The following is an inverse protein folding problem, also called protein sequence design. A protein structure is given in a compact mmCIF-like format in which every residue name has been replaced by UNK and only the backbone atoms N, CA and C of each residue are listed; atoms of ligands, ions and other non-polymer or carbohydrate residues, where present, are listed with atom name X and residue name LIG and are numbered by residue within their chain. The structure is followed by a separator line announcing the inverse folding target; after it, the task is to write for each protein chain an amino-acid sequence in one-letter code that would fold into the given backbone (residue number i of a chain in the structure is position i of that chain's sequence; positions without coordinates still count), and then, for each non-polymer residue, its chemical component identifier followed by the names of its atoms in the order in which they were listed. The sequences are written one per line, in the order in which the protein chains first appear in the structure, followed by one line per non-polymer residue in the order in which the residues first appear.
data_IF_320181523454
#
_entry.id   IF_320181523454
#
_cell.length_a   1.000
_cell.length_b   1.000
_cell.length_c   1.000
_cell.angle_alpha   90.00
_cell.angle_beta   90.00
_cell.angle_gamma   90.00
#
_symmetry.space_group_name_H-M   'P 1'
#
loop_
_entity.id
_entity.type
_entity.pdbx_description
1 polymer ?
#
# COMPACT_ATOMS: atom_id res chain seq x y z
N UNK A 1 13.61 16.74 -30.20
CA UNK A 1 14.14 15.81 -28.92
C UNK A 1 12.96 15.82 -27.49
N UNK A 2 12.50 14.49 -27.57
CA UNK A 2 11.44 14.06 -26.93
C UNK A 2 11.97 14.15 -25.49
N UNK A 3 11.52 14.63 -24.30
CA UNK A 3 12.04 14.80 -22.97
C UNK A 3 10.32 13.59 -22.67
N UNK A 4 11.41 12.29 -22.11
CA UNK A 4 10.83 11.51 -21.25
C UNK A 4 10.91 11.67 -19.78
N UNK A 5 9.46 12.23 -19.81
CA UNK A 5 9.69 12.12 -17.50
C UNK A 5 9.23 10.82 -17.91
N UNK A 6 10.15 10.84 -16.25
CA UNK A 6 10.19 9.71 -15.14
C UNK A 6 9.76 9.73 -14.51
N UNK A 7 8.56 8.95 -14.09
CA UNK A 7 7.73 8.57 -13.45
C UNK A 7 8.44 8.13 -11.97
N UNK A 8 8.89 8.60 -11.19
CA UNK A 8 9.73 7.39 -9.91
C UNK A 8 8.18 6.87 -8.65
N UNK A 9 7.77 6.21 -9.23
CA UNK A 9 7.69 5.24 -7.53
C UNK A 9 8.28 5.29 -6.79
N UNK A 10 8.04 5.61 -5.46
CA UNK A 10 8.91 5.42 -4.51
C UNK A 10 7.98 4.48 -3.45
N UNK A 11 7.81 3.36 -3.67
CA UNK A 11 7.54 2.44 -2.91
C UNK A 11 8.15 2.36 -1.53
N UNK A 12 7.96 2.99 -0.52
CA UNK A 12 7.97 3.03 0.75
C UNK A 12 7.92 1.87 1.86
N UNK A 13 8.62 0.70 1.59
CA UNK A 13 8.18 -0.74 2.42
C UNK A 13 8.85 0.10 4.48
N UNK A 14 7.83 0.47 4.71
CA UNK A 14 8.05 0.77 6.52
C UNK A 14 7.83 -0.47 7.05
N UNK A 15 9.12 -1.00 8.22
CA UNK A 15 9.24 -2.21 8.60
C UNK A 15 8.71 -1.49 9.99
N UNK A 16 7.69 -2.23 10.80
CA UNK A 16 6.66 -1.72 11.68
C UNK A 16 7.76 -2.87 12.38
N UNK A 17 8.10 -2.37 14.23
CA UNK A 17 8.42 -3.72 14.74
C UNK A 17 7.34 -3.62 16.17
N UNK A 18 6.67 -4.78 16.77
CA UNK A 18 5.73 -5.11 17.30
C UNK A 18 6.17 -4.10 19.10
N UNK A 19 4.56 -3.45 19.41
CA UNK A 19 4.94 -3.02 20.26
C UNK A 19 3.58 -4.06 21.32
N UNK A 20 4.58 -4.39 22.82
CA UNK A 20 3.94 -5.33 23.72
C UNK A 20 2.60 -4.60 24.43
N UNK A 21 1.52 -5.57 24.41
CA UNK A 21 0.48 -4.45 24.89
C UNK A 21 0.48 -5.37 26.56
N UNK A 22 -0.13 -4.57 27.35
CA UNK A 22 -0.23 -4.94 29.13
C UNK A 22 -1.53 -5.05 29.18
N UNK A 23 -1.59 -6.01 29.30
CA UNK A 23 -3.32 -7.07 29.78
C UNK A 23 -3.39 -6.01 31.78
N UNK A 24 -4.93 -5.40 31.52
CA UNK A 24 -5.86 -5.18 32.74
C UNK A 24 -6.69 -5.73 32.85
N UNK A 25 -7.18 -6.45 33.27
CA UNK A 25 -8.29 -7.38 33.89
C UNK A 25 -9.01 -6.43 34.17
N UNK A 26 -11.07 -6.61 33.87
CA UNK A 26 -12.01 -6.05 34.89
C UNK A 26 -13.43 -6.64 34.28
N UNK A 27 -13.86 -7.46 35.07
CA UNK A 27 -15.24 -8.33 35.02
C UNK A 27 -16.42 -7.48 34.91
N UNK A 28 -17.40 -8.28 33.92
CA UNK A 28 -19.30 -8.64 34.09
C UNK A 28 -19.98 -7.14 34.37
N UNK A 29 -21.30 -6.84 33.32
CA UNK A 29 -22.28 -7.55 33.71
C UNK A 29 -23.43 -6.97 32.54
N UNK A 30 -23.97 -8.09 32.28
CA UNK A 30 -24.77 -7.61 30.81
C UNK A 30 -26.15 -6.95 31.67
N UNK A 31 -26.95 -6.37 30.18
CA UNK A 31 -28.69 -6.21 30.39
C UNK A 31 -28.74 -5.95 28.73
N UNK A 32 -29.46 -6.53 28.22
CA UNK A 32 -30.24 -5.99 26.73
C UNK A 32 -31.43 -4.87 27.09
N UNK A 33 -31.44 -3.80 26.19
CA UNK A 33 -32.53 -3.56 25.77
C UNK A 33 -32.51 -3.08 24.73
N UNK A 34 -33.29 -3.30 23.43
CA UNK A 34 -33.77 -2.82 21.83
C UNK A 34 -34.24 -1.86 22.31
N UNK A 35 -34.44 -0.70 21.35
CA UNK A 35 -34.88 0.60 20.78
C UNK A 35 -34.35 1.01 19.77
N UNK A 36 -35.16 0.66 18.21
CA UNK A 36 -35.27 1.77 17.22
C UNK A 36 -34.86 3.00 17.43
N UNK A 37 -34.03 3.22 16.63
CA UNK A 37 -34.10 5.12 16.27
C UNK A 37 -33.95 5.68 14.94
N UNK A 38 -34.95 5.98 14.52
CA UNK A 38 -34.45 6.89 13.44
C UNK A 38 -33.68 7.57 13.10
N UNK A 39 -32.85 8.04 11.82
CA UNK A 39 -31.90 8.41 11.25
C UNK A 39 -32.45 9.87 11.67
N UNK A 40 -31.49 10.54 12.45
CA UNK A 40 -31.43 12.08 12.09
C UNK A 40 -30.36 12.62 11.33
N UNK A 41 -30.49 13.23 10.52
CA UNK A 41 -29.76 13.77 9.34
C UNK A 41 -28.91 15.11 10.53
N UNK A 42 -27.56 14.69 10.85
CA UNK A 42 -26.68 15.62 11.08
C UNK A 42 -26.54 16.96 10.36
N UNK A 43 -27.37 17.67 11.25
CA UNK A 43 -27.04 19.24 10.88
C UNK A 43 -26.00 19.80 10.90
N UNK A 44 -25.44 20.45 9.31
CA UNK A 44 -24.49 20.80 9.27
C UNK A 44 -24.21 22.39 10.13
N UNK A 45 -23.32 22.17 11.44
CA UNK A 45 -23.17 23.04 12.53
C UNK A 45 -22.55 24.34 11.09
N UNK A 46 -22.86 25.40 11.39
CA UNK A 46 -22.98 26.59 10.54
C UNK A 46 -21.24 27.08 11.04
N UNK A 47 -20.07 27.36 10.09
CA UNK A 47 -19.18 27.81 10.26
C UNK A 47 -18.73 29.18 11.39
N UNK A 48 -18.42 28.36 12.51
CA UNK A 48 -16.89 28.94 13.23
C UNK A 48 -16.29 29.65 12.79
N UNK A 49 -15.52 30.53 12.57
CA UNK A 49 -14.44 31.15 11.86
C UNK A 49 -13.34 29.96 11.68
N UNK A 50 -12.55 30.51 11.38
CA UNK A 50 -10.70 29.25 11.41
C UNK A 50 -9.97 29.07 13.01
N UNK A 51 -10.49 30.37 13.48
CA UNK A 51 -10.05 30.05 14.90
C UNK A 51 -8.43 30.51 14.69
N UNK A 52 -7.56 30.44 15.51
CA UNK A 52 -6.09 31.15 15.95
C UNK A 52 -4.68 29.53 15.76
N UNK A 53 -5.38 28.21 15.76
CA UNK A 53 -4.78 27.29 15.89
C UNK A 53 -4.51 26.35 14.62
N UNK A 54 -2.99 26.67 13.90
CA UNK A 54 -2.63 26.07 12.81
C UNK A 54 -3.20 24.53 12.89
N UNK A 55 -2.79 23.79 14.24
CA UNK A 55 -3.02 22.50 14.12
C UNK A 55 -4.14 21.63 13.73
N UNK A 56 -5.47 23.19 13.89
CA UNK A 56 -6.57 22.73 12.99
C UNK A 56 -6.79 22.07 12.18
N UNK A 57 -6.03 22.42 11.21
CA UNK A 57 -5.56 21.72 9.93
C UNK A 57 -6.88 21.92 8.89
N UNK A 58 -7.27 23.24 9.46
CA UNK A 58 -8.37 23.63 8.49
C UNK A 58 -7.92 25.11 7.69
N UNK A 59 -8.30 25.37 6.29
CA UNK A 59 -8.14 26.75 5.90
C UNK A 59 -9.56 27.04 4.90
N UNK A 60 -9.81 28.22 5.04
CA UNK A 60 -10.68 28.94 4.25
C UNK A 60 -10.59 29.01 2.57
N UNK A 61 -10.87 28.42 1.53
CA UNK A 61 -11.05 29.16 0.25
C UNK A 61 -12.50 29.50 -0.65
N UNK A 62 -11.81 30.53 -0.84
CA UNK A 62 -13.16 31.84 -0.97
C UNK A 62 -14.43 31.66 -0.34
N UNK A 63 -14.04 31.72 1.36
CA UNK A 63 -14.93 31.91 1.91
C UNK A 63 -15.91 30.20 2.10
N UNK A 64 -15.35 29.52 1.84
CA UNK A 64 -15.59 27.71 2.38
C UNK A 64 -14.81 27.54 2.76
N UNK A 65 -15.10 26.83 4.27
CA UNK A 65 -13.80 26.34 4.85
C UNK A 65 -13.87 24.85 4.82
N UNK A 66 -12.45 24.30 4.72
CA UNK A 66 -12.23 22.98 4.59
C UNK A 66 -11.59 22.53 5.81
N UNK A 67 -11.59 21.12 6.48
CA UNK A 67 -10.83 21.28 7.84
C UNK A 67 -10.51 19.37 7.27
N UNK A 68 -9.43 18.72 7.30
CA UNK A 68 -8.22 17.89 7.19
C UNK A 68 -8.13 16.80 8.50
N UNK A 69 -8.79 15.19 8.35
CA UNK A 69 -9.51 14.98 6.98
C UNK A 69 -10.45 15.11 6.76
N UNK A 70 -11.00 14.61 5.71
CA UNK A 70 -12.61 15.37 4.81
C UNK A 70 -13.12 14.30 4.27
N UNK A 71 -14.06 13.99 3.61
CA UNK A 71 -14.28 12.72 2.68
C UNK A 71 -14.44 13.45 1.08
N UNK A 72 -13.89 12.90 0.19
CA UNK A 72 -13.90 12.93 -1.35
C UNK A 72 -15.13 13.51 -1.35
N UNK A 73 -16.35 13.40 -1.23
CA UNK A 73 -17.84 14.01 -1.33
C UNK A 73 -17.90 14.95 -0.89
N UNK A 74 -17.17 15.54 0.39
CA UNK A 74 -17.44 17.29 0.91
C UNK A 74 -16.94 17.60 0.10
N UNK A 75 -15.64 17.61 -0.21
CA UNK A 75 -14.53 18.13 -1.07
C UNK A 75 -14.84 18.35 -2.41
N UNK A 76 -15.20 17.60 -3.33
CA UNK A 76 -16.22 18.10 -4.48
C UNK A 76 -17.48 18.37 -3.95
N UNK A 77 -18.53 18.21 -3.10
CA UNK A 77 -19.40 19.00 -3.12
C UNK A 77 -18.93 20.45 -2.58
N UNK A 78 -17.51 21.24 -2.67
CA UNK A 78 -17.32 22.51 -2.56
C UNK A 78 -16.92 22.81 -3.28
N UNK A 79 -17.34 21.90 -5.07
CA UNK A 79 -17.09 22.51 -6.60
C UNK A 79 -16.07 21.98 -6.56
N UNK A 80 -15.03 21.54 -6.19
CA UNK A 80 -13.83 21.03 -6.64
C UNK A 80 -14.05 19.66 -7.71
N UNK A 81 -13.54 19.76 -8.74
CA UNK A 81 -13.80 18.81 -10.12
C UNK A 81 -12.10 18.42 -10.18
N UNK A 82 -12.35 16.61 -10.24
CA UNK A 82 -11.20 15.99 -10.45
C UNK A 82 -10.68 16.62 -12.30
N UNK A 83 -9.43 16.58 -12.01
CA UNK A 83 -8.82 16.92 -12.54
C UNK A 83 -8.96 16.10 -14.27
N UNK A 84 -9.27 16.32 -15.42
CA UNK A 84 -9.43 15.14 -16.33
C UNK A 84 -8.08 14.54 -16.72
N UNK A 85 -6.80 14.85 -16.26
CA UNK A 85 -5.75 13.97 -16.21
C UNK A 85 -5.62 13.02 -15.21
N UNK A 86 -6.30 12.95 -14.75
CA UNK A 86 -5.93 12.08 -13.82
C UNK A 86 -7.17 10.75 -13.78
N UNK A 87 -6.98 9.67 -13.31
CA UNK A 87 -7.84 8.18 -13.46
C UNK A 87 -9.07 8.31 -12.88
N UNK A 88 -10.07 8.36 -12.85
CA UNK A 88 -11.40 8.32 -12.15
C UNK A 88 -11.96 7.39 -11.17
N UNK A 89 -10.85 5.99 -12.11
CA UNK A 89 -11.40 4.69 -11.72
C UNK A 89 -9.83 4.96 -10.83
N UNK A 90 -9.56 5.30 -10.30
CA UNK A 90 -8.28 4.90 -9.28
C UNK A 90 -8.49 4.41 -8.25
N UNK A 91 -7.94 3.10 -7.91
CA UNK A 91 -8.17 2.78 -6.52
C UNK A 91 -6.93 3.10 -5.59
N UNK A 92 -7.06 3.59 -4.20
CA UNK A 92 -6.74 3.59 -3.24
C UNK A 92 -6.06 2.35 -2.40
N UNK A 93 -5.35 1.87 -2.55
CA UNK A 93 -5.09 0.67 -1.52
C UNK A 93 -5.17 0.82 -0.05
N UNK A 94 -5.02 -0.35 0.42
CA UNK A 94 -4.92 -0.32 2.14
C UNK A 94 -4.02 0.74 2.85
N UNK A 95 -4.25 1.28 3.52
CA UNK A 95 -3.14 2.17 4.85
C UNK A 95 -2.20 2.49 3.62
N UNK A 96 -2.70 3.69 2.43
CA UNK A 96 -1.96 4.16 1.63
C UNK A 96 -2.28 5.17 1.43
N UNK A 97 -1.58 6.22 0.66
CA UNK A 97 -2.18 7.87 0.25
C UNK A 97 -1.70 8.07 -0.79
N UNK A 98 -1.86 8.73 -1.64
CA UNK A 98 -2.01 9.13 -3.17
C UNK A 98 -2.26 10.68 -3.71
N UNK A 99 -1.35 11.27 -4.62
CA UNK A 99 -1.83 12.53 -4.85
C UNK A 99 -2.26 12.63 -6.08
N UNK A 100 -3.79 13.85 -5.95
CA UNK A 100 -4.55 13.48 -6.65
C UNK A 100 -4.76 15.30 -7.37
N UNK A 101 -4.91 15.85 -8.34
CA UNK A 101 -5.63 16.98 -9.15
C UNK A 101 -6.76 17.33 -9.01
N UNK A 102 -7.06 18.70 -8.39
CA UNK A 102 -8.64 18.88 -8.42
C UNK A 102 -8.42 20.19 -8.83
N UNK A 103 -9.68 20.67 -9.82
CA UNK A 103 -9.64 22.04 -10.63
C UNK A 103 -11.06 22.75 -9.94
N UNK A 104 -11.26 23.79 -9.55
CA UNK A 104 -12.06 24.87 -9.07
C UNK A 104 -11.76 26.30 -10.41
N UNK A 105 -12.70 26.57 -11.36
CA UNK A 105 -12.39 27.25 -12.48
C UNK A 105 -11.35 27.09 -13.28
N UNK A 106 -10.90 28.73 -12.71
CA UNK A 106 -9.33 28.54 -13.23
C UNK A 106 -7.83 27.76 -12.16
N UNK A 107 -8.69 27.76 -10.71
CA UNK A 107 -8.06 27.26 -9.65
C UNK A 107 -7.57 25.91 -10.08
N UNK A 108 -6.33 25.65 -9.55
CA UNK A 108 -6.15 23.96 -9.37
C UNK A 108 -4.92 23.80 -7.78
N UNK A 109 -5.47 22.68 -7.41
CA UNK A 109 -5.12 22.30 -6.17
C UNK A 109 -4.08 21.01 -6.43
N UNK A 110 -3.33 19.77 -5.35
CA UNK A 110 -3.08 18.96 -5.33
C UNK A 110 -3.85 18.38 -3.80
N UNK A 111 -4.49 17.19 -4.19
CA UNK A 111 -5.37 16.75 -2.83
C UNK A 111 -4.25 15.60 -2.57
N UNK A 112 -4.12 15.08 -1.36
CA UNK A 112 -3.83 13.96 -1.04
C UNK A 112 -4.85 13.17 -0.09
N UNK A 113 -4.93 12.25 -1.47
CA UNK A 113 -6.22 11.54 -0.84
C UNK A 113 -5.91 9.83 -0.22
N UNK A 114 -6.39 9.45 0.61
CA UNK A 114 -5.76 8.19 1.66
C UNK A 114 -7.12 7.12 1.75
N UNK A 115 -6.60 5.95 2.03
CA UNK A 115 -7.65 4.57 2.76
C UNK A 115 -6.60 4.52 3.94
N UNK A 116 -7.49 4.48 5.54
CA UNK A 116 -7.29 4.28 5.96
C UNK A 116 -8.30 2.64 6.82
N UNK A 117 -8.75 1.91 5.76
CA UNK A 117 -9.90 1.16 5.94
C UNK A 117 -8.93 0.10 5.69
N UNK A 118 -9.15 -1.52 5.83
CA UNK A 118 -9.03 -2.86 5.25
C UNK A 118 -8.74 -3.12 3.83
N UNK A 119 -10.21 -2.65 3.21
CA UNK A 119 -10.69 -2.77 1.72
C UNK A 119 -10.10 -1.90 0.81
N UNK A 120 -9.47 -2.32 -0.64
CA UNK A 120 -9.44 -1.08 -1.18
C UNK A 120 -10.51 -0.33 -1.63
N UNK A 121 -10.52 0.63 -1.71
CA UNK A 121 -11.57 1.68 -2.08
C UNK A 121 -11.34 2.50 -3.56
N UNK A 122 -12.11 2.88 -4.02
CA UNK A 122 -12.07 3.95 -5.43
C UNK A 122 -11.79 5.35 -4.72
N UNK A 123 -12.20 6.32 -5.36
CA UNK A 123 -11.33 8.01 -5.54
C UNK A 123 -12.60 8.82 -4.09
N UNK A 124 -13.99 8.26 -5.21
CA UNK A 124 -15.08 8.80 -4.10
C UNK A 124 -15.53 8.15 -3.12
N UNK A 125 -14.19 6.91 -2.16
CA UNK A 125 -15.11 6.60 -1.24
C UNK A 125 -13.47 6.82 -0.03
N UNK A 126 -12.86 7.33 -0.92
CA UNK A 126 -11.81 7.81 -0.09
C UNK A 126 -11.67 9.08 0.71
N UNK A 127 -10.97 9.40 1.85
CA UNK A 127 -10.51 10.30 2.55
C UNK A 127 -9.68 11.55 1.80
N UNK A 128 -9.65 12.97 2.14
CA UNK A 128 -9.07 13.51 1.60
C UNK A 128 -8.28 14.26 2.73
N UNK A 129 -6.86 13.69 3.16
CA UNK A 129 -6.00 13.58 4.74
C UNK A 129 -4.89 15.03 4.30
N UNK A 130 -4.89 15.66 3.01
CA UNK A 130 -4.05 17.08 3.13
C UNK A 130 -4.19 17.48 1.80
N UNK A 131 -3.89 19.06 1.51
CA UNK A 131 -3.87 19.62 0.20
C UNK A 131 -2.64 20.81 0.04
N UNK A 132 -1.97 20.86 -1.73
CA UNK A 132 -1.23 21.63 -1.48
C UNK A 132 -1.64 22.76 -2.69
N UNK A 133 -1.87 24.20 -1.87
CA UNK A 133 -1.89 24.91 -2.56
C UNK A 133 -0.78 26.25 -3.04
N UNK A 134 -0.61 26.71 -4.19
CA UNK A 134 0.62 27.12 -4.54
C UNK A 134 -0.16 28.64 -5.23
N UNK A 135 -0.08 29.77 -4.69
CA UNK A 135 -0.29 31.05 -5.25
C UNK A 135 0.21 31.48 -6.02
N UNK A 136 1.91 30.97 -6.66
CA UNK A 136 2.99 31.51 -7.42
C UNK A 136 2.02 31.12 -9.06
N UNK A 137 1.53 29.95 -9.16
CA UNK A 137 1.68 28.88 -10.55
C UNK A 137 -0.17 28.89 -10.27
N UNK A 138 -0.99 28.16 -9.23
CA UNK A 138 -2.17 27.84 -9.31
C UNK A 138 -3.15 27.95 -9.06
N UNK A 139 -3.08 29.17 -8.18
CA UNK A 139 -4.44 30.03 -7.56
C UNK A 139 -4.20 31.03 -8.07
N UNK A 140 -5.60 31.91 -8.51
CA UNK A 140 -5.66 33.24 -8.81
C UNK A 140 -5.94 34.12 -7.95
N UNK A 141 -4.73 34.29 -6.63
CA UNK A 141 -4.76 35.34 -5.87
C UNK A 141 -5.14 36.56 -6.10
N UNK A 142 -5.76 36.96 -7.49
CA UNK A 142 -6.11 38.51 -7.73
C UNK A 142 -8.44 38.37 -7.68
N UNK A 143 -8.70 36.79 -7.65
CA UNK A 143 -10.39 36.19 -7.70
C UNK A 143 -10.36 35.47 -6.62
N UNK A 144 -9.56 34.75 -5.74
CA UNK A 144 -10.27 34.32 -4.88
C UNK A 144 -9.15 34.58 -3.50
N UNK A 145 -9.60 34.26 -1.99
CA UNK A 145 -8.80 34.48 -1.36
C UNK A 145 -8.43 32.84 -0.72
N UNK A 146 -7.15 32.48 -0.16
CA UNK A 146 -6.90 31.49 0.97
C UNK A 146 -6.28 31.95 2.43
N UNK A 147 -7.04 31.88 3.09
CA UNK A 147 -7.19 32.31 4.46
C UNK A 147 -6.66 31.04 5.55
N UNK A 148 -5.89 30.67 6.37
CA UNK A 148 -5.06 29.91 7.39
C UNK A 148 -6.13 30.42 8.67
N UNK A 149 -5.77 29.86 9.65
CA UNK A 149 -5.83 29.88 10.90
C UNK A 149 -4.90 31.13 11.76
N UNK A 150 -5.41 31.84 12.83
CA UNK A 150 -4.29 33.06 13.35
C UNK A 150 -4.92 34.59 11.81
N UNK A 151 -5.55 34.50 11.23
CA UNK A 151 -5.60 35.47 10.75
C UNK A 151 -4.64 35.47 9.21
N UNK A 152 -4.25 34.36 8.79
CA UNK A 152 -3.40 33.95 8.16
C UNK A 152 -3.41 34.03 6.44
N UNK A 153 -2.83 34.80 5.63
CA UNK A 153 -3.73 34.88 3.87
C UNK A 153 -2.44 34.68 2.95
N UNK A 154 -2.81 33.73 2.14
CA UNK A 154 -1.75 33.70 1.00
C UNK A 154 -1.72 35.12 0.24
N UNK A 155 -0.48 34.75 -0.26
CA UNK A 155 -0.48 36.28 -1.19
C UNK A 155 -0.42 37.77 -0.54
N UNK A 156 -0.72 37.79 1.48
CA UNK A 156 -0.63 38.62 1.75
C UNK A 156 0.79 38.64 3.00
N UNK A 157 0.40 37.66 3.95
CA UNK A 157 1.18 37.49 5.29
C UNK A 157 2.59 37.21 5.09
N UNK A 158 3.36 37.70 5.96
CA UNK A 158 5.01 37.44 5.81
C UNK A 158 5.53 36.70 6.81
N UNK A 159 6.40 36.20 6.77
CA UNK A 159 7.04 35.37 7.70
C UNK A 159 7.24 36.27 8.91
N UNK A 160 7.01 36.99 9.32
CA UNK A 160 6.81 37.36 10.58
C UNK A 160 5.78 37.84 10.98
N UNK A 161 4.76 38.19 10.14
CA UNK A 161 3.42 37.61 10.73
C UNK A 161 2.50 36.01 10.95
N UNK A 162 3.61 35.39 10.39
CA UNK A 162 3.35 33.60 10.70
C UNK A 162 3.77 33.14 11.67
N UNK A 163 5.12 33.63 12.35
CA UNK A 163 5.75 33.61 13.26
C UNK A 163 4.79 34.34 14.79
N UNK A 164 4.43 35.38 14.74
CA UNK A 164 3.72 36.12 15.47
C UNK A 164 2.23 35.26 15.90
N UNK A 165 1.44 34.63 14.62
CA UNK A 165 0.65 33.64 14.84
C UNK A 165 0.39 32.70 15.37
N UNK A 166 1.80 31.97 15.24
CA UNK A 166 2.15 30.59 15.36
C UNK A 166 3.16 29.91 15.96
N UNK A 167 3.98 30.97 16.62
CA UNK A 167 5.60 30.82 17.52
C UNK A 167 6.52 30.45 16.82
N UNK A 168 7.78 30.01 17.20
CA UNK A 168 8.40 29.22 16.91
C UNK A 168 7.93 28.25 15.57
N UNK A 169 8.72 27.67 14.46
CA UNK A 169 8.17 26.93 13.49
C UNK A 169 9.40 25.39 14.25
N UNK A 170 8.81 24.27 14.20
CA UNK A 170 9.93 23.04 14.08
C UNK A 170 10.80 22.76 13.39
N UNK A 171 10.58 22.85 12.42
CA UNK A 171 11.86 23.50 11.01
C UNK A 171 11.51 24.71 10.24
N UNK A 172 13.13 25.10 10.12
CA UNK A 172 13.22 26.25 8.75
C UNK A 172 14.17 25.95 7.93
N UNK A 173 13.73 25.98 6.31
CA UNK A 173 14.58 25.83 5.47
C UNK A 173 14.47 27.17 4.76
N UNK A 174 15.70 27.28 4.62
CA UNK A 174 16.20 28.73 4.11
C UNK A 174 16.75 28.75 2.45
N UNK A 175 16.36 28.76 1.28
CA UNK A 175 16.71 28.43 -0.02
C UNK A 175 16.54 29.67 -0.27
N UNK A 176 16.96 29.70 -2.54
CA UNK A 176 17.58 31.06 -2.92
C UNK A 176 16.27 31.74 -2.89
N UNK A 177 15.11 31.25 -3.10
CA UNK A 177 13.94 31.73 -3.50
C UNK A 177 13.00 31.65 -2.33
N UNK A 178 12.43 30.69 -1.53
CA UNK A 178 12.31 31.02 -0.56
C UNK A 178 13.00 30.78 0.91
N UNK A 179 11.51 31.14 1.85
CA UNK A 179 11.69 30.32 3.44
C UNK A 179 10.63 29.60 3.66
N UNK A 180 10.85 28.32 3.47
CA UNK A 180 9.76 27.21 4.38
C UNK A 180 9.75 26.92 5.64
N UNK A 181 8.74 27.15 6.38
CA UNK A 181 8.72 26.56 7.66
C UNK A 181 7.65 26.07 8.17
N UNK A 182 8.20 25.00 8.49
CA UNK A 182 7.18 23.75 8.86
C UNK A 182 6.86 23.41 10.74
N UNK A 183 5.69 23.50 10.45
CA UNK A 183 4.92 23.60 11.88
C UNK A 183 4.48 21.96 11.77
N UNK A 184 4.85 21.31 12.79
CA UNK A 184 4.67 19.64 13.20
C UNK A 184 4.11 19.55 14.19
N UNK A 185 3.12 18.69 14.82
CA UNK A 185 2.15 17.96 15.33
C UNK A 185 2.94 16.60 15.53
N UNK A 186 2.81 15.88 14.82
CA UNK A 186 3.05 14.50 14.81
C UNK A 186 3.98 14.20 13.40
N UNK A 187 4.03 12.77 12.67
CA UNK A 187 4.75 12.41 12.12
C UNK A 187 3.65 12.66 10.74
N UNK A 188 2.92 12.42 11.00
CA UNK A 188 1.43 12.72 9.88
C UNK A 188 0.54 13.97 9.66
N UNK A 189 1.26 14.61 10.64
CA UNK A 189 0.00 15.86 11.05
C UNK A 189 1.42 17.34 10.48
N UNK A 190 1.42 17.74 9.36
CA UNK A 190 2.12 19.27 9.42
C UNK A 190 1.75 20.17 8.60
N UNK A 191 2.23 21.50 8.86
CA UNK A 191 1.49 22.25 8.15
C UNK A 191 2.99 23.20 7.47
N UNK A 192 3.06 23.27 6.46
CA UNK A 192 4.69 23.78 5.83
C UNK A 192 4.00 24.74 4.72
N UNK A 193 4.65 26.01 5.43
CA UNK A 193 4.69 27.36 4.67
C UNK A 193 5.36 27.78 3.79
N UNK A 194 5.33 28.23 2.64
CA UNK A 194 6.92 29.01 1.94
C UNK A 194 6.08 30.47 1.77
N UNK A 195 7.10 31.01 2.33
CA UNK A 195 7.48 32.73 2.23
C UNK A 195 8.47 32.98 1.49
N UNK A 196 7.78 33.50 -0.36
CA UNK A 196 8.94 33.92 -0.81
C UNK A 196 9.60 35.35 -0.74
N UNK A 197 10.47 35.20 -1.10
CA UNK A 197 12.08 36.56 -1.24
C UNK A 197 11.94 37.86 -1.59
N UNK A 198 10.84 37.60 -3.03
CA UNK A 198 10.39 38.59 -4.02
C UNK A 198 10.03 39.89 -3.82
N UNK A 199 8.69 39.53 -2.59
CA UNK A 199 8.00 40.39 -2.07
C UNK A 199 7.91 40.03 -0.30
N UNK A 200 7.97 39.10 -0.24
CA UNK A 200 8.06 38.71 1.28
C UNK A 200 6.94 38.17 1.96
N UNK A 201 6.38 37.22 0.89
CA UNK A 201 4.92 36.76 1.57
C UNK A 201 4.59 35.54 1.18
N UNK A 202 3.47 34.74 1.63
CA UNK A 202 3.35 33.43 1.84
C UNK A 202 2.91 33.14 0.05
N UNK A 203 3.63 32.19 -0.37
CA UNK A 203 2.59 31.91 -2.13
C UNK A 203 2.61 30.35 -1.50
N UNK A 204 2.95 29.16 -0.73
CA UNK A 204 2.29 28.27 -0.84
C UNK A 204 2.52 27.56 0.35
N UNK A 205 1.20 26.29 0.35
CA UNK A 205 0.87 25.83 1.61
C UNK A 205 0.43 24.69 1.41
N UNK A 206 1.67 23.72 1.78
CA UNK A 206 1.06 21.60 2.31
C UNK A 206 0.26 21.90 3.75
N UNK A 207 -0.59 21.21 3.99
CA UNK A 207 -1.08 21.22 5.08
C UNK A 207 -1.68 19.33 4.76
N UNK A 208 -0.86 18.69 5.54
CA UNK A 208 -1.33 17.27 5.68
C UNK A 208 -1.63 16.95 7.39
N UNK A 209 -2.43 16.05 7.56
CA UNK A 209 -3.56 15.22 8.71
C UNK A 209 -3.50 14.25 8.13
N UNK A 210 -2.95 13.11 8.64
CA UNK A 210 -3.57 12.05 7.84
C UNK A 210 -3.72 10.85 8.85
N UNK A 211 -4.12 11.48 10.05
CA UNK A 211 -4.95 11.06 11.30
C UNK A 211 -5.62 10.00 11.27
N UNK A 212 -6.03 9.24 11.50
CA UNK A 212 -7.70 8.28 11.81
C UNK A 212 -8.98 9.42 12.22
N UNK A 213 -9.67 9.68 11.48
CA UNK A 213 -10.93 10.28 12.19
C UNK A 213 -11.50 9.63 13.44
N UNK A 214 -12.01 10.21 14.27
CA UNK A 214 -12.62 9.57 15.44
C UNK A 214 -13.73 8.90 14.79
N UNK A 215 -14.02 7.74 15.16
CA UNK A 215 -14.98 7.06 14.88
C UNK A 215 -15.14 6.65 12.86
N UNK A 216 -14.05 6.50 12.57
CA UNK A 216 -13.90 6.08 11.15
C UNK A 216 -14.04 4.22 11.10
N UNK A 217 -14.68 4.54 9.89
CA UNK A 217 -15.34 2.65 9.74
C UNK A 217 -13.98 2.13 8.48
N UNK A 218 -13.57 1.72 8.94
CA UNK A 218 -12.65 0.58 8.80
C UNK A 218 -13.04 -0.13 7.73
N UNK A 219 -13.84 -0.73 7.48
CA UNK A 219 -14.92 -2.17 6.71
C UNK A 219 -14.98 -2.92 7.85
N UNK A 220 -15.52 -4.07 6.67
CA UNK A 220 -15.44 -4.99 7.01
C UNK A 220 -15.09 -6.50 6.52
N UNK A 221 -14.22 -7.51 7.19
CA UNK A 221 -13.60 -9.18 6.36
C UNK A 221 -14.68 -9.25 5.76
N UNK A 222 -15.08 -9.92 4.16
CA UNK A 222 -15.66 -9.90 3.75
C UNK A 222 -15.92 -11.79 3.76
N UNK A 223 -16.73 -12.01 4.33
CA UNK A 223 -17.47 -13.50 4.57
C UNK A 223 -17.19 -14.40 3.03
N UNK A 224 -17.26 -14.00 1.93
CA UNK A 224 -17.59 -14.21 0.94
C UNK A 224 -16.30 -15.29 0.23
N UNK A 225 -16.23 -16.66 0.11
CA UNK A 225 -15.00 -17.18 -1.25
C UNK A 225 -15.50 -16.66 -2.32
N UNK A 226 -13.93 -15.80 -3.02
CA UNK A 226 -13.54 -15.47 -3.92
C UNK A 226 -13.71 -15.96 -5.28
N UNK A 227 -14.26 -15.75 -6.48
CA UNK A 227 -14.54 -16.50 -7.48
C UNK A 227 -12.85 -17.17 -7.90
N UNK A 228 -11.90 -16.65 -8.07
CA UNK A 228 -10.49 -16.92 -8.01
C UNK A 228 -10.45 -17.66 -6.99
N UNK A 229 -10.90 -18.32 -6.15
CA UNK A 229 -10.30 -19.12 -5.15
C UNK A 229 -11.47 -20.64 -5.51
N UNK A 230 -12.88 -20.65 -5.61
CA UNK A 230 -13.27 -21.66 -6.07
C UNK A 230 -13.12 -22.57 -7.83
N UNK A 231 -12.34 -21.64 -8.14
CA UNK A 231 -12.72 -21.78 -9.57
C UNK A 231 -11.22 -21.94 -9.77
N UNK A 232 -10.36 -22.08 -8.88
CA UNK A 232 -8.66 -22.91 -8.70
C UNK A 232 -9.13 -24.67 -8.66
N UNK A 233 -8.39 -25.23 -9.52
CA UNK A 233 -8.03 -26.50 -9.55
C UNK A 233 -6.15 -26.77 -9.59
N UNK A 234 -5.56 -27.92 -8.68
CA UNK A 234 -4.73 -28.61 -9.01
C UNK A 234 -4.32 -28.94 -9.95
N UNK A 235 -3.23 -29.21 -10.45
CA UNK A 235 -3.24 -29.96 -11.32
C UNK A 235 -3.04 -31.31 -11.40
N UNK A 236 -3.50 -32.29 -12.53
CA UNK A 236 -3.59 -33.59 -12.41
C UNK A 236 -2.24 -34.48 -12.37
N UNK A 237 -1.47 -33.40 -12.93
CA UNK A 237 0.75 -34.19 -13.55
C UNK A 237 1.17 -32.71 -13.34
N UNK A 238 2.84 -33.01 -13.10
CA UNK A 238 3.78 -32.16 -13.42
C UNK A 238 4.00 -31.76 -14.94
N UNK A 239 3.76 -30.54 -15.36
CA UNK A 239 4.01 -30.60 -17.01
C UNK A 239 5.71 -31.14 -17.42
N UNK A 240 6.00 -30.68 -18.64
CA UNK A 240 7.20 -30.70 -19.23
C UNK A 240 7.95 -29.53 -19.56
N UNK A 241 7.54 -28.15 -18.94
CA UNK A 241 8.03 -26.91 -18.94
C UNK A 241 8.49 -26.41 -17.80
N UNK A 242 9.60 -26.43 -17.35
CA UNK A 242 10.30 -25.91 -16.17
C UNK A 242 9.83 -24.38 -15.65
N UNK A 243 8.76 -23.85 -16.67
CA UNK A 243 8.08 -22.53 -16.23
C UNK A 243 6.55 -23.05 -16.07
N UNK A 244 6.11 -23.93 -16.06
CA UNK A 244 4.83 -24.99 -16.03
C UNK A 244 4.67 -24.46 -14.37
N UNK A 245 3.49 -23.78 -14.67
CA UNK A 245 2.56 -23.25 -12.74
C UNK A 245 2.55 -24.49 -11.91
N UNK A 246 2.46 -25.40 -12.32
CA UNK A 246 2.51 -27.07 -11.91
C UNK A 246 4.05 -27.46 -10.89
N UNK A 247 3.75 -27.44 -9.71
CA UNK A 247 4.81 -28.05 -8.73
C UNK A 247 4.03 -29.24 -8.00
N UNK A 248 5.74 -29.81 -7.50
CA UNK A 248 5.09 -31.24 -6.57
C UNK A 248 5.93 -30.70 -5.26
N UNK A 249 4.95 -30.57 -4.48
CA UNK A 249 5.28 -30.09 -3.01
C UNK A 249 5.14 -30.95 -1.61
N UNK A 250 6.12 -31.54 -1.06
CA UNK A 250 5.70 -32.89 -0.28
C UNK A 250 5.00 -33.67 -0.51
N UNK A 251 4.80 -34.15 -1.83
CA UNK A 251 4.31 -35.07 -2.74
C UNK A 251 2.65 -34.93 -3.07
N UNK A 252 2.60 -33.59 -2.97
CA UNK A 252 0.98 -33.18 -3.33
C UNK A 252 1.52 -31.84 -4.51
N UNK A 253 0.06 -31.64 -5.96
CA UNK A 253 0.51 -30.99 -6.50
C UNK A 253 0.32 -29.81 -6.39
N UNK A 254 0.58 -28.78 -6.96
CA UNK A 254 0.09 -27.13 -7.21
C UNK A 254 0.28 -26.13 -8.26
N UNK A 255 -0.92 -25.85 -8.32
CA UNK A 255 -0.63 -25.37 -9.52
C UNK A 255 -0.65 -23.58 -9.43
N UNK A 256 0.88 -22.93 -9.33
CA UNK A 256 1.08 -21.60 -9.14
C UNK A 256 0.09 -20.40 -10.11
N UNK A 257 -0.37 -19.70 -9.05
CA UNK A 257 -0.52 -19.20 -7.80
C UNK A 257 -1.38 -20.25 -7.11
N UNK A 258 -1.52 -20.81 -5.52
CA UNK A 258 -2.23 -21.92 -5.43
C UNK A 258 -3.28 -21.19 -4.11
N UNK A 259 -4.37 -21.08 -3.74
CA UNK A 259 -4.77 -20.64 -2.73
C UNK A 259 -4.32 -21.26 -1.11
N UNK A 260 -4.59 -20.74 -0.14
CA UNK A 260 -3.90 -21.39 1.09
C UNK A 260 -4.64 -22.73 1.38
N UNK A 261 -6.35 -22.38 0.95
CA UNK A 261 -7.49 -23.50 1.09
C UNK A 261 -6.73 -24.76 0.67
N UNK A 262 -5.96 -24.83 -0.26
CA UNK A 262 -5.62 -25.87 -1.75
C UNK A 262 -4.26 -26.32 -0.30
N UNK A 263 -3.41 -25.82 0.44
CA UNK A 263 -2.73 -26.32 1.24
C UNK A 263 -3.00 -26.94 2.67
N UNK A 264 -4.38 -26.42 2.86
CA UNK A 264 -4.99 -26.88 3.88
C UNK A 264 -5.82 -28.15 4.01
N UNK A 265 -6.31 -28.28 2.87
CA UNK A 265 -7.07 -29.37 2.21
C UNK A 265 -5.52 -31.03 1.91
N UNK A 266 -4.72 -30.42 1.31
CA UNK A 266 -3.63 -31.66 1.89
C UNK A 266 -2.64 -31.30 3.34
N UNK A 267 -3.65 -31.18 4.20
CA UNK A 267 -3.23 -31.28 5.18
C UNK A 267 -2.31 -30.94 6.26
N UNK A 268 -1.78 -29.05 5.65
CA UNK A 268 -0.86 -28.24 6.08
C UNK A 268 -2.01 -27.27 6.97
N UNK A 269 -1.22 -27.03 8.24
CA UNK A 269 -2.08 -26.20 9.35
C UNK A 269 -0.98 -25.00 9.50
N UNK A 270 -2.23 -24.17 9.47
CA UNK A 270 -1.98 -22.49 9.75
C UNK A 270 -1.39 -22.48 11.44
N UNK A 271 -0.28 -22.38 11.08
CA UNK A 271 -0.19 -21.64 12.77
C UNK A 271 0.25 -20.25 13.19
N UNK A 272 -0.85 -20.14 14.54
CA UNK A 272 -1.13 -18.55 14.87
C UNK A 272 -2.21 -17.45 14.18
N UNK A 273 -2.51 -18.98 13.60
CA UNK A 273 -3.79 -18.06 12.58
C UNK A 273 -4.57 -17.08 13.12
N UNK A 274 -5.32 -16.79 14.35
CA UNK A 274 -5.28 -15.64 15.44
C UNK A 274 -5.02 -14.61 15.24
N UNK A 275 -3.08 -14.64 15.67
CA UNK A 275 -2.41 -13.25 15.36
C UNK A 275 -2.88 -12.68 13.67
N UNK A 276 -3.31 -13.28 12.59
CA UNK A 276 -3.59 -12.77 11.41
C UNK A 276 -4.83 -13.39 10.94
N UNK A 277 -5.96 -12.90 11.43
CA UNK A 277 -7.37 -14.00 11.28
C UNK A 277 -7.81 -13.18 9.83
N UNK A 278 -7.13 -12.10 9.14
CA UNK A 278 -7.86 -11.75 7.79
C UNK A 278 -6.15 -11.74 6.95
N UNK A 279 -6.25 -11.05 5.71
CA UNK A 279 -5.04 -10.09 5.15
C UNK A 279 -6.32 -9.21 3.88
N UNK A 280 -5.53 -7.51 4.46
CA UNK A 280 -6.45 -6.75 3.87
C UNK A 280 -6.31 -6.84 2.22
N UNK A 281 -7.47 -5.82 1.66
CA UNK A 281 -7.66 -6.06 0.40
C UNK A 281 -6.35 -5.63 -0.37
N UNK A 282 -5.81 -6.16 -1.30
CA UNK A 282 -4.66 -6.09 -2.18
C UNK A 282 -3.44 -6.71 -1.50
N UNK A 283 -3.93 -6.80 -0.32
CA UNK A 283 -2.40 -6.82 0.95
C UNK A 283 -1.77 -8.49 0.87
N UNK A 284 -0.63 -8.33 1.38
CA UNK A 284 0.31 -9.60 1.62
C UNK A 284 0.14 -9.88 3.10
N UNK A 285 0.47 -10.87 3.88
CA UNK A 285 0.83 -11.47 4.99
C UNK A 285 1.83 -12.45 4.62
N UNK A 286 2.67 -12.62 5.85
CA UNK A 286 3.26 -13.97 6.10
C UNK A 286 2.92 -14.50 6.86
N UNK A 287 2.97 -16.25 6.94
CA UNK A 287 1.93 -17.25 8.10
C UNK A 287 3.11 -18.45 8.07
N UNK A 288 3.17 -18.66 8.81
CA UNK A 288 3.73 -20.25 9.09
C UNK A 288 2.49 -21.49 8.77
N UNK A 289 3.07 -21.99 8.10
CA UNK A 289 2.49 -23.61 8.22
C UNK A 289 2.82 -24.91 8.17
N UNK A 290 2.09 -26.08 8.73
CA UNK A 290 2.68 -27.11 9.48
C UNK A 290 1.97 -28.60 8.58
N UNK A 291 3.42 -29.04 8.10
CA UNK A 291 2.81 -30.54 8.00
C UNK A 291 4.10 -31.48 7.93
N UNK A 292 3.65 -32.68 8.89
CA UNK A 292 5.06 -33.59 9.52
C UNK A 292 5.64 -33.26 10.26
N UNK A 293 5.25 -32.09 11.19
CA UNK A 293 6.58 -31.77 11.73
C UNK A 293 7.67 -30.85 11.28
N UNK A 294 6.99 -30.07 9.89
CA UNK A 294 8.29 -29.81 9.43
C UNK A 294 6.94 -27.93 8.99
N UNK A 295 7.72 -26.98 9.28
CA UNK A 295 7.47 -25.32 9.30
C UNK A 295 7.84 -25.08 8.29
N UNK A 296 6.99 -24.18 7.69
CA UNK A 296 7.39 -23.29 6.60
C UNK A 296 6.95 -22.17 6.24
N UNK A 297 7.84 -20.91 6.10
CA UNK A 297 7.15 -19.67 6.31
C UNK A 297 6.51 -19.05 4.68
N UNK A 298 5.46 -18.86 4.63
CA UNK A 298 4.96 -18.46 3.37
C UNK A 298 4.63 -17.00 3.35
N UNK A 299 4.94 -16.43 2.15
CA UNK A 299 4.00 -15.00 1.52
C UNK A 299 2.54 -15.48 0.80
N UNK A 300 1.60 -15.00 1.43
CA UNK A 300 0.09 -15.09 1.00
C UNK A 300 -0.42 -13.77 0.57
N UNK A 301 -0.33 -13.56 -0.44
CA UNK A 301 -1.06 -12.44 -1.19
C UNK A 301 -3.24 -12.50 -1.15
N UNK A 302 -3.42 -11.77 -0.58
CA UNK A 302 -4.96 -11.28 -1.28
C UNK A 302 -5.28 -10.47 -2.34
N UNK A 303 -5.37 -11.53 -3.76
CA UNK A 303 -5.89 -10.91 -4.89
C UNK A 303 -6.91 -10.47 -5.31
N UNK A 304 -7.56 -9.69 -4.54
CA UNK A 304 -9.25 -9.35 -4.43
C UNK A 304 -8.82 -7.66 -3.96
N UNK A 305 -9.60 -6.91 -3.82
CA UNK A 305 -9.89 -5.72 -3.68
C UNK A 305 -10.70 -5.64 -1.79
N UNK A 306 -11.04 -6.78 -1.29
CA UNK A 306 -11.35 -6.61 -0.03
C UNK A 306 -10.90 -7.55 0.87
N UNK A 307 -10.66 -7.05 2.21
CA UNK A 307 -9.94 -8.02 3.27
C UNK A 307 -10.74 -9.37 3.39
N UNK A 308 -10.07 -10.45 3.37
CA UNK A 308 -10.57 -11.97 3.13
C UNK A 308 -9.94 -12.63 3.97
N UNK A 309 -9.99 -13.55 4.28
CA UNK A 309 -9.55 -14.60 5.93
C UNK A 309 -8.47 -15.45 4.81
N UNK A 310 -7.61 -15.63 5.51
CA UNK A 310 -6.35 -16.21 4.85
C UNK A 310 -6.98 -17.72 4.33
N UNK A 311 -7.07 -18.36 4.21
CA UNK A 311 -7.54 -19.16 3.60
C UNK A 311 -8.10 -19.01 2.20
N UNK A 312 -8.46 -17.59 1.80
CA UNK A 312 -8.41 -17.48 0.45
C UNK A 312 -7.47 -16.78 -0.12
N UNK A 313 -6.36 -16.75 0.40
CA UNK A 313 -5.34 -15.41 -0.26
C UNK A 313 -4.55 -17.21 -1.15
N UNK A 314 -3.74 -16.34 -1.79
CA UNK A 314 -2.44 -16.96 -2.81
C UNK A 314 -1.19 -17.21 -2.91
N UNK A 315 -0.43 -18.13 -2.07
CA UNK A 315 0.86 -18.59 -2.26
C UNK A 315 1.77 -18.38 -3.74
N UNK A 316 1.94 -17.13 -4.17
CA UNK A 316 2.99 -17.24 -5.72
C UNK A 316 4.49 -17.71 -5.93
N UNK A 317 5.11 -18.50 -4.42
CA UNK A 317 6.48 -18.79 -4.38
C UNK A 317 6.50 -19.60 -3.55
N UNK A 318 6.31 -20.96 -4.13
CA UNK A 318 7.18 -22.57 -3.28
C UNK A 318 8.89 -22.36 -3.43
N UNK A 319 9.74 -22.67 -2.35
CA UNK A 319 10.96 -22.86 -2.27
C UNK A 319 11.19 -23.74 -1.50
N UNK A 320 12.62 -24.70 -1.90
CA UNK A 320 13.96 -25.85 -1.23
C UNK A 320 14.83 -25.65 -1.21
N UNK A 321 15.24 -25.96 -0.03
CA UNK A 321 16.89 -25.51 -0.16
C UNK A 321 17.71 -27.17 0.71
N UNK A 322 18.77 -27.38 0.85
CA UNK A 322 19.43 -28.49 0.93
C UNK A 322 19.74 -28.56 2.51
N UNK A 323 19.28 -27.21 3.56
CA UNK A 323 19.96 -27.63 4.56
C UNK A 323 19.39 -28.49 5.78
N UNK A 324 18.51 -28.89 5.38
CA UNK A 324 17.89 -30.13 5.89
C UNK A 324 17.67 -31.09 5.31
N UNK A 325 18.46 -32.18 4.77
CA UNK A 325 18.59 -33.63 4.50
C UNK A 325 16.86 -34.31 4.90
N UNK A 326 15.92 -33.86 5.40
CA UNK A 326 14.96 -34.25 6.09
C UNK A 326 13.62 -33.59 5.31
N UNK A 327 14.35 -32.63 4.70
CA UNK A 327 13.32 -31.58 4.13
C UNK A 327 11.98 -31.63 3.25
N UNK A 328 11.36 -31.00 2.99
CA UNK A 328 10.38 -31.10 1.70
C UNK A 328 10.74 -31.44 0.47
N UNK A 329 10.43 -32.32 0.11
CA UNK A 329 10.69 -32.51 -1.68
C UNK A 329 9.88 -31.49 -2.34
N UNK A 330 10.58 -30.75 -3.44
CA UNK A 330 10.23 -30.39 -4.05
C UNK A 330 10.54 -30.42 -5.33
N UNK A 331 9.70 -30.55 -6.53
CA UNK A 331 9.95 -31.17 -7.65
C UNK A 331 9.08 -30.18 -8.86
N UNK A 332 9.74 -29.62 -9.66
CA UNK A 332 9.44 -28.79 -11.02
C UNK A 332 8.82 -29.94 -12.14
N UNK A 333 8.06 -29.16 -12.89
CA UNK A 333 7.87 -29.75 -14.00
C UNK A 333 9.01 -30.00 -15.12
N UNK A 334 9.19 -30.98 -16.02
CA UNK A 334 10.53 -31.30 -16.31
C UNK A 334 11.08 -32.17 -15.71
N UNK A 335 10.82 -32.62 -15.10
CA UNK A 335 11.28 -33.41 -13.74
C UNK A 335 12.76 -32.70 -13.13
N UNK A 336 12.49 -31.13 -12.73
CA UNK A 336 13.76 -30.53 -11.99
C UNK A 336 13.32 -31.09 -10.81
N UNK A 337 14.46 -31.21 -10.19
CA UNK A 337 14.69 -31.16 -8.29
C UNK A 337 15.99 -31.11 -8.08
N UNK A 338 16.25 -31.00 -6.30
CA UNK A 338 17.60 -30.58 -5.99
C UNK A 338 18.46 -31.82 -7.02
N UNK A 339 19.59 -30.80 -6.75
CA UNK A 339 21.08 -31.87 -7.52
C UNK A 339 20.93 -31.78 -9.14
N UNK A 340 19.84 -30.80 -10.04
CA UNK A 340 19.65 -30.28 -11.47
C UNK A 340 20.88 -29.91 -11.88
N UNK A 341 21.77 -29.90 -12.90
CA UNK A 341 22.75 -29.56 -13.51
C UNK A 341 22.60 -28.15 -14.23
N UNK A 342 23.50 -26.83 -13.54
CA UNK A 342 23.61 -25.51 -14.36
C UNK A 342 23.08 -25.78 -15.63
N UNK A 343 24.44 -26.49 -16.64
CA UNK A 343 24.71 -26.35 -17.49
C UNK A 343 23.19 -26.95 -18.38
N UNK A 344 22.64 -28.04 -17.90
CA UNK A 344 21.33 -28.65 -18.34
C UNK A 344 20.31 -28.12 -18.47
N UNK A 345 20.24 -27.09 -17.37
CA UNK A 345 19.19 -26.32 -16.79
C UNK A 345 19.23 -24.72 -17.83
N UNK A 346 20.62 -24.42 -17.88
CA UNK A 346 20.32 -22.92 -19.11
C UNK A 346 20.06 -23.73 -20.28
N UNK A 347 20.67 -25.06 -20.91
CA UNK A 347 20.50 -25.79 -22.15
C UNK A 347 18.85 -25.93 -22.26
N UNK A 348 18.23 -26.74 -21.03
CA UNK A 348 16.76 -26.55 -21.41
C UNK A 348 16.07 -24.97 -21.77
N UNK A 349 16.45 -23.90 -21.22
CA UNK A 349 15.77 -22.32 -21.15
C UNK A 349 16.17 -21.93 -22.54
N UNK A 350 16.81 -22.69 -22.97
CA UNK A 350 17.48 -21.67 -24.41
C UNK A 350 16.75 -22.77 -25.75
N UNK A 351 16.82 -24.08 -25.43
CA UNK A 351 15.60 -24.71 -26.27
C UNK A 351 14.31 -24.24 -26.19
N UNK A 352 13.69 -23.67 -25.38
CA UNK A 352 12.43 -22.90 -25.16
C UNK A 352 12.66 -21.68 -25.62
N UNK A 353 13.94 -20.83 -25.77
CA UNK A 353 14.16 -19.40 -26.11
C UNK A 353 13.67 -18.58 -24.55
N UNK A 354 13.94 -18.81 -23.53
CA UNK A 354 13.85 -18.47 -22.64
C UNK A 354 14.93 -17.81 -22.00
N UNK A 355 15.01 -16.91 -21.22
CA UNK A 355 16.03 -16.23 -20.52
C UNK A 355 16.35 -16.72 -19.59
N UNK A 356 18.06 -16.30 -19.71
CA UNK A 356 18.83 -17.26 -18.33
C UNK A 356 19.61 -16.13 -17.73
N UNK A 357 19.48 -15.82 -16.38
CA UNK A 357 20.26 -14.74 -15.93
C UNK A 357 20.97 -15.26 -14.32
N UNK A 358 22.32 -15.72 -14.99
CA UNK A 358 22.77 -16.11 -14.30
C UNK A 358 24.56 -15.07 -13.67
N UNK A 359 25.25 -16.27 -12.39
CA UNK A 359 26.65 -15.74 -12.21
C UNK A 359 26.95 -16.98 -11.41
N UNK A 360 28.44 -17.13 -11.06
CA UNK A 360 29.08 -18.11 -10.30
C UNK A 360 27.72 -18.84 -9.23
N UNK A 361 27.11 -18.37 -8.41
CA UNK A 361 25.97 -19.49 -7.49
C UNK A 361 24.41 -19.33 -8.18
N UNK A 362 24.23 -18.38 -9.24
CA UNK A 362 23.06 -18.40 -9.26
C UNK A 362 22.38 -18.21 -10.50
N UNK A 363 21.01 -19.13 -10.88
CA UNK A 363 20.80 -18.80 -11.89
C UNK A 363 18.87 -18.44 -12.16
N UNK A 364 18.63 -17.60 -12.92
CA UNK A 364 17.26 -17.34 -12.94
C UNK A 364 16.48 -17.64 -14.45
N UNK A 365 15.47 -18.30 -14.79
CA UNK A 365 15.03 -18.65 -15.87
C UNK A 365 13.48 -17.98 -15.94
N UNK A 366 13.11 -16.98 -16.93
CA UNK A 366 11.84 -16.67 -16.98
C UNK A 366 11.67 -16.52 -18.40
N UNK A 367 10.44 -16.32 -19.27
CA UNK A 367 9.86 -16.50 -20.52
C UNK A 367 10.82 -14.95 -21.26
N UNK A 368 10.36 -14.00 -20.21
CA UNK A 368 10.91 -12.89 -21.31
C UNK A 368 11.17 -11.46 -20.30
N UNK A 369 11.59 -10.29 -20.99
CA UNK A 369 11.86 -9.08 -19.86
C UNK A 369 10.53 -8.79 -18.40
N UNK A 370 9.72 -8.74 -19.14
CA UNK A 370 8.65 -8.18 -18.81
C UNK A 370 7.57 -9.11 -17.64
N UNK A 371 8.41 -10.71 -17.65
CA UNK A 371 8.01 -11.37 -16.44
C UNK A 371 9.01 -11.44 -15.52
N UNK A 372 10.01 -11.08 -15.49
CA UNK A 372 11.30 -11.20 -14.92
C UNK A 372 11.19 -11.23 -12.97
N UNK A 373 9.90 -10.71 -12.80
CA UNK A 373 9.56 -10.89 -11.34
C UNK A 373 8.40 -11.30 -11.10
N UNK A 374 7.80 -12.03 -12.02
CA UNK A 374 6.31 -12.39 -12.13
C UNK A 374 5.97 -13.52 -12.11
N UNK A 375 6.94 -14.19 -13.53
CA UNK A 375 7.28 -15.76 -13.59
C UNK A 375 8.32 -16.09 -13.81
N UNK A 376 9.06 -16.86 -13.09
CA UNK A 376 10.79 -17.52 -13.33
C UNK A 376 10.44 -18.99 -11.94
N UNK A 377 11.78 -19.35 -12.96
CA UNK A 377 12.47 -20.75 -11.48
C UNK A 377 13.58 -20.03 -11.51
N UNK A 378 14.48 -20.10 -10.17
CA UNK A 378 15.76 -19.85 -9.46
C UNK A 378 16.40 -20.71 -8.64
N UNK A 379 17.96 -20.99 -8.95
CA UNK A 379 18.25 -21.91 -8.84
C UNK A 379 19.87 -21.19 -7.59
N UNK A 380 19.85 -21.77 -6.85
CA UNK A 380 21.20 -21.40 -6.47
C UNK A 380 21.89 -22.68 -5.81
N UNK A 381 23.57 -22.58 -6.36
CA UNK A 381 24.45 -23.54 -6.50
C UNK A 381 25.47 -23.14 -5.19
N UNK A 382 26.32 -24.48 -4.61
CA UNK A 382 26.65 -24.08 -3.18
C UNK A 382 28.26 -24.14 -4.13
N UNK A 383 28.63 -22.79 -3.45
CA UNK A 383 30.42 -22.59 -3.90
C UNK A 383 31.28 -23.45 -3.22
N UNK A 384 30.53 -24.37 -1.84
CA UNK A 384 31.84 -25.08 -1.27
C UNK A 384 32.03 -26.46 -1.52
N UNK A 385 31.20 -26.80 -2.68
CA UNK A 385 30.88 -28.20 -3.48
C UNK A 385 31.09 -28.12 -4.64
N UNK A 386 30.17 -29.01 -5.48
CA UNK A 386 30.59 -29.35 -6.67
C UNK A 386 29.32 -28.37 -7.08
N UNK A 387 29.67 -26.92 -7.89
CA UNK A 387 28.99 -25.66 -7.92
C UNK A 387 28.03 -25.54 -9.40
N UNK A 388 27.75 -26.92 -9.78
CA UNK A 388 26.90 -27.26 -11.09
C UNK A 388 25.78 -27.77 -10.59
N UNK A 389 25.83 -28.11 -9.32
CA UNK A 389 24.73 -28.40 -8.66
C UNK A 389 23.52 -27.70 -8.35
N UNK A 390 22.31 -27.67 -8.26
CA UNK A 390 21.62 -27.02 -7.77
C UNK A 390 21.21 -27.15 -6.06
N UNK A 391 21.36 -26.66 -5.28
CA UNK A 391 21.56 -26.76 -3.78
C UNK A 391 19.94 -26.27 -3.29
N UNK A 392 19.67 -24.75 -4.37
CA UNK A 392 17.96 -24.68 -3.53
C UNK A 392 16.99 -24.39 -5.08
N UNK A 393 16.07 -24.15 -4.79
CA UNK A 393 14.72 -24.28 -6.58
C UNK A 393 13.89 -23.75 -5.54
N UNK A 394 13.51 -22.25 -6.54
CA UNK A 394 12.49 -21.42 -6.11
C UNK A 394 11.28 -21.43 -7.39
N UNK A 395 10.05 -21.49 -7.33
CA UNK A 395 9.11 -21.50 -7.93
C UNK A 395 8.06 -19.97 -8.33
N UNK A 396 8.28 -19.03 -8.71
CA UNK A 396 7.37 -18.33 -8.55
C UNK A 396 6.42 -17.83 -9.96
N UNK A 397 4.96 -17.63 -9.64
CA UNK A 397 3.78 -17.31 -10.74
C UNK A 397 3.36 -15.97 -10.49
N UNK A 398 3.14 -15.93 -10.82
CA UNK A 398 2.08 -14.06 -10.54
C UNK A 398 0.54 -14.53 -11.56
#
# INVERSE_FOLDING_TARGET
MKKKTLAMVLTACMMMAPVSAFAADATEEAAAETTEAAGEATDSESAEGLGDDIYSFSMEFDGQTMKFPMTYQDFVGMGWELSSREDPDMKISTNSYGFVSFNKGKNSVSAEVMNLGINEVGLEDSLIGGITVDGSYDIDLTSVSVKLPGGIELGKSTLDDIKAAYGDPSDTYEGDLYTKVTYEKDTYQEVELSVFKDDNTLKKVDMENLEEPEGYDKGAVSDEVPDIVTAYKAPDALGSDMLDTAVEYMGDLYGLPAPVSAFTANGWEIQDAENTPYVEGGGIAFIDMMKNNQSIHFSVYNETENATALENCFVRELSFATYDPESIAMKLSGDITLGADKTELIKMADEKGYISEENDDYLRIYPNKDSKIRNYVEFWFNKDEDSTKAASITAHHE
#
